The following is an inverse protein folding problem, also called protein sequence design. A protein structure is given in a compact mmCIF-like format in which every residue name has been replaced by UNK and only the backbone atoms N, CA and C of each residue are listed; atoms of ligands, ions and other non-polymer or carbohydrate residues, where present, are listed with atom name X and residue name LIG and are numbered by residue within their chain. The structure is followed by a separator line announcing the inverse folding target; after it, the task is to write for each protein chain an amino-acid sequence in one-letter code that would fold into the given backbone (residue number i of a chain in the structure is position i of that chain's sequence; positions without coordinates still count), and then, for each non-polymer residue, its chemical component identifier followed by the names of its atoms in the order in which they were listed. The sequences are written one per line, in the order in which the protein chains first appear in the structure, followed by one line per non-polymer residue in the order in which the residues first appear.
data_IF_011323231871
#
_entry.id   IF_011323231871
#
_cell.length_a   1.000
_cell.length_b   1.000
_cell.length_c   1.000
_cell.angle_alpha   90.00
_cell.angle_beta   90.00
_cell.angle_gamma   90.00
#
_symmetry.space_group_name_H-M   'P 1'
#
loop_
_entity.id
_entity.type
_entity.pdbx_description
1 polymer ?
#
# COMPACT_ATOMS: atom_id res chain seq x y z
N UNK A 1 -8.12 12.22 -13.79
CA UNK A 1 -8.50 10.75 -13.99
C UNK A 1 -10.06 10.55 -14.08
N UNK A 2 -10.30 10.95 -12.94
CA UNK A 2 -12.02 10.90 -12.86
C UNK A 2 -12.99 11.86 -13.86
N UNK A 3 -12.60 12.79 -13.97
CA UNK A 3 -13.34 14.06 -15.14
C UNK A 3 -13.60 13.07 -16.89
N UNK A 4 -12.15 11.62 -17.01
CA UNK A 4 -12.55 11.27 -18.21
C UNK A 4 -12.94 9.66 -17.85
N UNK A 5 -12.49 9.02 -17.09
CA UNK A 5 -12.87 7.56 -16.37
C UNK A 5 -13.87 7.62 -15.00
N UNK A 6 -15.20 7.93 -15.04
CA UNK A 6 -15.59 8.11 -13.45
C UNK A 6 -15.74 7.13 -12.50
N UNK A 7 -15.91 5.54 -13.81
CA UNK A 7 -16.33 4.61 -13.03
C UNK A 7 -15.00 3.35 -12.95
N UNK A 8 -13.75 3.78 -13.44
CA UNK A 8 -12.52 3.18 -13.00
C UNK A 8 -11.95 2.91 -11.71
N UNK A 9 -11.98 1.90 -11.57
CA UNK A 9 -11.51 2.00 -9.99
C UNK A 9 -10.03 2.38 -9.73
N UNK A 10 -9.58 2.88 -8.57
CA UNK A 10 -8.73 3.76 -8.64
C UNK A 10 -8.41 3.18 -6.73
N UNK A 11 -6.89 2.93 -6.91
CA UNK A 11 -6.31 1.77 -5.64
C UNK A 11 -5.07 3.15 -4.77
N UNK A 12 -5.57 3.74 -4.01
CA UNK A 12 -4.16 3.91 -3.44
C UNK A 12 -3.58 3.30 -2.53
N UNK A 13 -2.48 3.37 -2.56
CA UNK A 13 -1.21 1.87 -2.03
C UNK A 13 -0.34 2.52 -1.17
N UNK A 14 -0.20 2.31 -0.13
CA UNK A 14 0.63 3.01 1.13
C UNK A 14 1.93 2.37 0.80
N UNK A 15 2.55 2.91 1.90
CA UNK A 15 3.99 2.55 1.49
C UNK A 15 4.44 1.58 2.68
N UNK A 16 4.78 0.40 1.90
CA UNK A 16 5.04 -0.60 3.09
C UNK A 16 5.97 -0.70 4.02
N UNK A 17 6.20 -1.11 5.02
CA UNK A 17 7.25 -1.44 6.27
C UNK A 17 8.11 -2.42 6.35
N UNK A 18 8.89 -2.69 6.32
CA UNK A 18 9.81 -4.11 6.66
C UNK A 18 9.99 -4.26 8.20
N UNK A 19 10.85 -5.13 8.66
CA UNK A 19 11.42 -5.58 9.58
C UNK A 19 12.28 -4.74 9.71
N UNK A 20 13.05 -4.27 9.03
CA UNK A 20 14.43 -3.45 9.05
C UNK A 20 13.68 -1.90 9.35
N UNK A 21 12.74 -1.24 8.75
CA UNK A 21 12.35 -0.37 8.76
C UNK A 21 12.17 0.61 10.45
N UNK A 22 11.71 -0.46 11.38
CA UNK A 22 11.64 -0.98 12.81
C UNK A 22 13.08 -0.52 13.29
N UNK A 23 13.79 -0.84 12.82
CA UNK A 23 15.05 -0.55 13.21
C UNK A 23 15.94 1.20 13.06
N UNK A 24 14.93 1.92 12.50
CA UNK A 24 15.61 3.64 12.18
C UNK A 24 14.36 4.45 12.17
N UNK A 25 14.15 4.86 13.26
CA UNK A 25 13.63 6.02 14.08
C UNK A 25 12.96 7.43 12.55
N UNK A 26 13.92 7.54 12.01
CA UNK A 26 13.37 8.51 11.44
C UNK A 26 13.02 7.65 9.71
N UNK A 27 13.19 6.70 9.30
CA UNK A 27 12.49 5.63 8.23
C UNK A 27 11.20 5.47 8.82
N UNK A 28 11.11 4.61 9.92
CA UNK A 28 9.58 4.78 10.57
C UNK A 28 8.75 6.10 10.46
N UNK A 29 9.09 7.17 10.84
CA UNK A 29 8.59 8.41 11.20
C UNK A 29 8.44 9.01 9.98
N UNK A 30 9.41 8.84 8.64
CA UNK A 30 8.94 9.26 7.33
C UNK A 30 8.30 8.22 6.56
N UNK A 31 7.86 7.32 6.74
CA UNK A 31 6.82 6.36 6.12
C UNK A 31 6.07 6.49 6.71
N UNK A 32 5.48 7.09 8.40
CA UNK A 32 4.12 7.39 8.93
C UNK A 32 3.64 8.86 8.03
N UNK A 33 4.71 9.79 8.13
CA UNK A 33 3.98 10.44 7.77
C UNK A 33 3.24 10.69 6.41
N UNK A 34 4.49 10.19 5.16
CA UNK A 34 4.05 9.93 3.91
C UNK A 34 2.16 8.92 3.73
N UNK A 35 2.18 8.34 4.75
CA UNK A 35 1.08 7.46 4.59
C UNK A 35 0.04 7.73 5.44
N UNK A 36 0.37 9.10 6.40
CA UNK A 36 -0.77 9.90 6.93
C UNK A 36 -1.34 10.90 5.99
N UNK A 37 -0.30 11.53 5.29
CA UNK A 37 -0.77 12.31 4.28
C UNK A 37 -1.44 11.63 2.71
N UNK A 38 -1.48 10.88 2.60
CA UNK A 38 -1.86 10.01 2.01
C UNK A 38 -3.79 9.07 2.09
N UNK A 39 -3.30 9.03 3.72
CA UNK A 39 -4.79 9.06 4.03
C UNK A 39 -5.69 10.14 4.43
N UNK A 40 -4.84 11.11 4.49
CA UNK A 40 -5.41 12.44 4.49
C UNK A 40 -5.77 12.78 3.15
N UNK A 41 -6.14 12.62 1.71
CA UNK A 41 -6.08 12.81 0.89
C UNK A 41 -7.30 12.29 0.52
N UNK A 42 -7.08 10.99 0.78
CA UNK A 42 -8.19 9.80 0.34
C UNK A 42 -9.73 10.31 1.27
N UNK A 43 -9.33 10.01 2.62
CA UNK A 43 -10.38 11.01 3.47
C UNK A 43 -10.63 12.22 2.75
N UNK A 44 -10.21 13.21 2.29
CA UNK A 44 -10.72 14.25 1.68
C UNK A 44 -11.97 13.88 0.43
N UNK A 45 -11.08 12.76 -0.55
CA UNK A 45 -11.32 12.82 -1.64
C UNK A 45 -13.09 12.02 -1.28
N UNK A 46 -13.24 10.81 -0.55
CA UNK A 46 -14.12 10.01 0.04
C UNK A 46 -15.42 11.50 0.35
N UNK A 47 -15.10 12.22 0.89
CA UNK A 47 -15.68 13.39 1.90
C UNK A 47 -16.57 14.09 0.43
N UNK A 48 -15.47 14.60 -0.44
CA UNK A 48 -16.33 15.18 -1.41
C UNK A 48 -16.94 14.21 -2.47
N UNK A 49 -17.21 13.47 -2.33
CA UNK A 49 -18.21 12.35 -3.19
C UNK A 49 -17.46 11.51 -3.57
N UNK A 50 -16.64 11.47 -4.34
CA UNK A 50 -15.47 10.67 -4.94
C UNK A 50 -16.04 8.76 -4.70
N UNK A 51 -16.48 8.34 -5.37
CA UNK A 51 -16.29 6.56 -5.10
C UNK A 51 -15.69 5.85 -6.11
N UNK A 52 -15.72 4.74 -5.59
CA UNK A 52 -14.94 3.36 -6.45
C UNK A 52 -13.23 4.03 -6.17
N UNK A 53 -12.63 4.81 -5.40
CA UNK A 53 -11.41 5.00 -4.64
C UNK A 53 -11.11 4.18 -3.38
N UNK A 54 -10.34 3.16 -3.47
CA UNK A 54 -9.65 2.14 -2.51
C UNK A 54 -8.55 2.23 -1.76
N UNK A 55 -8.33 2.71 -0.37
CA UNK A 55 -6.99 2.58 0.35
C UNK A 55 -6.76 1.41 0.46
N UNK A 56 -5.35 0.86 0.07
CA UNK A 56 -4.58 -0.71 0.54
C UNK A 56 -3.67 -0.28 1.82
N UNK A 57 -3.50 -0.71 2.97
CA UNK A 57 -2.34 -0.90 3.46
C UNK A 57 -1.68 -2.49 3.18
N UNK A 58 0.11 -1.55 3.27
CA UNK A 58 0.39 -2.86 2.64
C UNK A 58 1.81 -2.96 3.97
N UNK A 59 0.83 -2.98 5.56
CA UNK A 59 2.07 -3.53 6.14
C UNK A 59 2.24 -4.88 6.16
N UNK A 60 1.73 -5.55 5.99
CA UNK A 60 2.03 -7.27 6.30
C UNK A 60 2.51 -7.96 5.36
N UNK A 61 2.45 -6.89 4.28
CA UNK A 61 2.87 -7.52 2.71
C UNK A 61 3.96 -9.02 2.91
N UNK A 62 4.98 -7.61 3.37
CA UNK A 62 6.47 -8.62 3.34
C UNK A 62 6.95 -9.62 4.38
N UNK A 63 6.18 -9.95 5.31
CA UNK A 63 6.52 -10.82 6.14
C UNK A 63 7.25 -10.41 7.20
N UNK A 64 7.54 -10.96 8.01
CA UNK A 64 8.09 -10.97 9.86
C UNK A 64 9.80 -10.97 10.02
N UNK A 65 10.13 -11.77 8.81
CA UNK A 65 11.26 -12.69 8.99
C UNK A 65 12.93 -11.82 8.59
N UNK A 66 12.60 -10.50 8.05
CA UNK A 66 13.66 -9.37 7.34
C UNK A 66 14.50 -10.57 6.09
N UNK A 67 13.60 -11.27 5.61
CA UNK A 67 13.95 -11.55 3.86
C UNK A 67 13.31 -11.14 2.75
N UNK A 68 12.08 -10.39 3.00
CA UNK A 68 11.15 -9.30 2.20
C UNK A 68 11.89 -8.53 1.37
N UNK A 69 13.33 -7.97 1.92
CA UNK A 69 13.71 -7.05 1.45
C UNK A 69 15.17 -6.60 1.73
N UNK A 70 16.25 -6.16 1.02
CA UNK A 70 17.56 -6.16 0.94
C UNK A 70 18.08 -5.23 2.08
N UNK A 71 17.66 -3.75 2.08
CA UNK A 71 17.57 -3.05 2.51
C UNK A 71 16.81 -1.78 3.13
N UNK A 72 15.74 -2.55 3.30
CA UNK A 72 14.61 -2.28 3.93
C UNK A 72 13.39 -0.98 2.77
N UNK A 73 13.74 -1.17 1.61
CA UNK A 73 13.44 -0.66 0.24
C UNK A 73 13.16 -1.55 -0.74
N UNK A 74 14.44 -2.20 -1.23
CA UNK A 74 14.71 -2.82 -2.47
C UNK A 74 13.68 -4.43 -2.45
N UNK A 75 12.98 -4.97 -2.82
CA UNK A 75 12.60 -6.30 -2.42
C UNK A 75 13.63 -7.38 -3.21
N UNK A 76 13.68 -8.33 -2.35
CA UNK A 76 14.51 -9.74 -2.63
C UNK A 76 12.93 -10.51 -3.77
N UNK A 77 13.65 -11.60 -4.03
CA UNK A 77 12.53 -12.30 -5.15
C UNK A 77 11.87 -12.49 -3.80
N UNK A 78 11.82 -13.23 -3.12
CA UNK A 78 10.99 -13.55 -1.91
C UNK A 78 10.22 -12.61 -1.57
N UNK A 79 10.29 -11.25 -1.09
CA UNK A 79 9.41 -9.98 -1.27
C UNK A 79 8.90 -9.60 -2.58
N UNK A 80 9.10 -10.07 -3.85
CA UNK A 80 8.20 -9.36 -4.80
C UNK A 80 7.43 -11.01 -4.68
N UNK A 81 7.61 -12.35 -4.60
CA UNK A 81 6.44 -13.03 -4.44
C UNK A 81 5.41 -12.67 -3.14
N UNK A 82 6.09 -12.28 -2.43
CA UNK A 82 5.45 -12.02 -1.12
C UNK A 82 3.97 -11.23 -1.25
N UNK A 83 4.76 -9.76 -1.87
CA UNK A 83 4.08 -8.65 -2.54
C UNK A 83 2.99 -9.03 -2.86
N UNK A 84 3.48 -9.32 -4.18
CA UNK A 84 2.46 -10.02 -5.62
C UNK A 84 1.25 -11.12 -4.71
N UNK A 85 1.63 -11.70 -4.34
CA UNK A 85 0.29 -12.98 -3.30
C UNK A 85 -0.57 -11.83 -2.39
N UNK A 86 -0.43 -10.93 -1.43
CA UNK A 86 -1.13 -10.13 -1.20
C UNK A 86 -1.71 -9.30 -1.76
N UNK A 87 -1.23 -8.60 -2.61
CA UNK A 87 -2.27 -7.60 -3.59
C UNK A 87 -3.44 -8.67 -4.62
N UNK A 88 -2.45 -9.85 -5.30
CA UNK A 88 -3.78 -10.86 -5.43
C UNK A 88 -4.58 -10.89 -4.74
N UNK A 89 -4.51 -11.43 -3.61
CA UNK A 89 -5.43 -11.87 -2.48
C UNK A 89 -6.65 -10.56 -1.98
N UNK A 90 -5.97 -9.31 -1.89
CA UNK A 90 -6.31 -8.01 -1.73
C UNK A 90 -7.52 -7.97 -3.30
N UNK A 91 -7.15 -8.17 -4.43
CA UNK A 91 -7.81 -7.57 -5.40
C UNK A 91 -9.13 -8.66 -5.53
N UNK A 92 -9.07 -10.09 -5.33
CA UNK A 92 -9.94 -10.93 -5.01
C UNK A 92 -10.74 -10.48 -4.09
N UNK A 93 -10.50 -10.06 -2.82
CA UNK A 93 -11.41 -9.81 -1.62
C UNK A 93 -12.03 -8.66 -2.02
N UNK A 94 -11.83 -7.66 -2.43
CA UNK A 94 -12.09 -6.37 -3.27
C UNK A 94 -12.94 -6.48 -4.31
N UNK A 95 -13.15 -7.83 -4.83
CA UNK A 95 -14.30 -8.05 -6.22
C UNK A 95 -13.14 -7.02 -7.80
N UNK A 96 -12.20 -6.84 -7.88
CA UNK A 96 -11.72 -6.49 -8.54
C UNK A 96 -11.06 -6.68 -9.54
N UNK A 97 -10.22 -7.77 -9.58
CA UNK A 97 -10.23 -9.28 -10.13
C UNK A 97 -11.13 -10.26 -10.11
N UNK A 98 -10.93 -11.52 -10.54
CA UNK A 98 -11.47 -12.53 -10.58
C UNK A 98 -11.07 -13.47 -10.57
#
# INVERSE_FOLDING_TARGET
IRAKDPDTPIILVDLFTSPLTALDKNAIRGTSEMNNALKSQYDKMINSGYNNIIYLETQSALGNDFEGTVDAVHFTDLGFIRYSDFLIKKFEELQIIN
#
